data_IF_825021846174
#
_entry.id   IF_825021846174
#
_cell.length_a   1.000
_cell.length_b   1.000
_cell.length_c   1.000
_cell.angle_alpha   90.00
_cell.angle_beta   90.00
_cell.angle_gamma   90.00
#
_symmetry.space_group_name_H-M   'P 1'
#
loop_
_entity.id
_entity.type
_entity.pdbx_description
1 polymer ?
#
# COMPACT_ATOMS: atom_id res chain seq x y z
N UNK A 1 0.11 25.68 50.77
CA UNK A 1 -0.97 24.72 50.30
C UNK A 1 -1.54 25.56 48.79
N UNK A 2 -1.05 25.00 48.07
CA UNK A 2 -0.87 25.01 46.30
C UNK A 2 -2.15 24.22 45.81
N UNK A 3 -3.13 25.51 45.28
CA UNK A 3 -4.51 24.52 44.41
C UNK A 3 -3.72 24.64 42.66
N UNK A 4 -3.33 23.82 42.81
CA UNK A 4 -3.71 23.72 40.81
C UNK A 4 -4.73 23.85 40.54
N UNK A 5 -4.87 24.53 39.50
CA UNK A 5 -6.37 25.33 38.40
C UNK A 5 -6.59 24.34 37.12
N UNK A 6 -7.03 23.15 37.57
CA UNK A 6 -7.66 22.21 36.34
C UNK A 6 -8.34 23.00 35.74
N UNK A 7 -8.00 23.44 34.62
CA UNK A 7 -8.55 24.51 33.24
C UNK A 7 -9.64 23.02 33.14
N UNK A 8 -11.01 23.53 33.20
CA UNK A 8 -12.23 22.56 32.77
C UNK A 8 -11.83 22.78 31.21
N UNK A 9 -11.92 21.61 30.64
CA UNK A 9 -11.74 21.29 29.63
C UNK A 9 -12.97 21.54 28.93
N UNK A 10 -13.48 22.57 27.73
CA UNK A 10 -15.08 22.71 27.42
C UNK A 10 -15.39 21.44 26.80
N UNK A 11 -16.31 20.89 27.10
CA UNK A 11 -16.42 19.39 26.31
C UNK A 11 -17.46 20.13 24.86
N UNK A 12 -17.26 19.52 24.12
CA UNK A 12 -17.60 19.72 22.65
C UNK A 12 -19.23 19.34 22.77
N UNK A 13 -19.85 20.41 22.13
CA UNK A 13 -21.54 20.30 22.52
C UNK A 13 -21.99 19.08 21.35
N UNK A 14 -23.53 18.35 21.87
CA UNK A 14 -24.04 17.41 21.54
C UNK A 14 -24.07 17.37 19.75
N UNK A 15 -24.56 18.74 19.42
CA UNK A 15 -24.45 18.96 18.01
C UNK A 15 -23.04 18.91 17.64
N UNK A 16 -22.31 19.48 17.95
CA UNK A 16 -21.19 19.75 17.19
C UNK A 16 -20.65 18.38 17.05
N UNK A 17 -20.53 17.44 17.76
CA UNK A 17 -20.00 15.53 17.44
C UNK A 17 -20.88 15.52 16.35
N UNK A 18 -22.78 15.25 16.83
CA UNK A 18 -23.35 15.54 15.33
C UNK A 18 -22.93 15.19 14.07
N UNK A 19 -22.73 17.05 13.53
CA UNK A 19 -22.34 17.88 12.69
C UNK A 19 -20.97 16.99 11.86
N UNK A 20 -19.89 16.71 13.29
CA UNK A 20 -18.71 16.53 12.64
C UNK A 20 -18.41 14.90 12.19
N UNK A 21 -19.58 13.91 13.02
CA UNK A 21 -19.52 12.59 12.72
C UNK A 21 -20.19 12.70 11.24
N UNK A 22 -20.58 12.96 11.54
CA UNK A 22 -21.91 12.85 9.77
C UNK A 22 -21.06 13.10 8.29
N UNK A 23 -20.17 14.47 9.11
CA UNK A 23 -19.16 14.91 8.24
C UNK A 23 -17.74 14.06 7.45
N UNK A 24 -17.46 13.60 8.79
CA UNK A 24 -16.43 12.22 8.47
C UNK A 24 -17.38 10.80 8.12
N UNK A 25 -18.35 11.05 8.46
CA UNK A 25 -18.87 9.98 7.52
C UNK A 25 -19.06 9.74 6.08
N UNK A 26 -19.58 11.10 5.43
CA UNK A 26 -19.23 11.15 4.10
C UNK A 26 -18.12 11.54 3.36
N UNK A 27 -17.11 11.76 3.86
CA UNK A 27 -15.65 12.42 3.52
C UNK A 27 -14.78 11.28 5.04
N UNK A 28 -13.97 10.45 4.77
CA UNK A 28 -13.11 9.69 5.46
C UNK A 28 -11.73 10.43 5.23
N UNK A 29 -11.80 11.45 4.18
CA UNK A 29 -9.77 11.41 3.70
C UNK A 29 -9.82 12.83 4.52
N UNK A 30 -10.91 13.59 4.90
CA UNK A 30 -10.61 15.25 5.01
C UNK A 30 -9.48 15.31 6.45
N UNK A 31 -8.78 16.31 5.89
CA UNK A 31 -7.78 16.48 7.14
C UNK A 31 -8.31 17.10 8.09
N UNK A 32 -7.83 17.59 9.76
CA UNK A 32 -8.42 17.58 11.20
C UNK A 32 -8.60 19.51 10.48
N UNK A 33 -7.62 20.28 9.62
CA UNK A 33 -7.74 21.13 9.38
C UNK A 33 -8.77 21.72 8.27
N UNK A 34 -8.82 20.63 7.26
CA UNK A 34 -10.09 21.02 6.30
C UNK A 34 -11.60 21.12 7.29
N UNK A 35 -11.91 20.09 8.12
CA UNK A 35 -13.11 19.82 8.78
C UNK A 35 -13.38 21.03 9.91
N UNK A 36 -11.96 21.40 10.44
CA UNK A 36 -12.12 22.85 11.45
C UNK A 36 -12.52 24.07 10.65
N UNK A 37 -12.16 23.91 9.70
CA UNK A 37 -12.30 25.47 8.08
C UNK A 37 -13.90 25.36 7.86
N UNK A 38 -14.33 23.92 7.53
CA UNK A 38 -15.41 24.22 7.31
C UNK A 38 -16.54 23.91 7.76
N UNK A 39 -16.57 23.50 9.19
CA UNK A 39 -17.42 23.66 10.67
C UNK A 39 -17.39 24.79 10.99
N UNK A 40 -16.35 25.93 11.01
CA UNK A 40 -15.86 26.69 11.91
C UNK A 40 -15.52 26.39 13.59
N UNK A 41 -15.02 25.50 13.95
CA UNK A 41 -15.03 24.89 14.84
C UNK A 41 -13.27 24.98 14.83
N UNK A 42 -12.60 24.94 16.23
CA UNK A 42 -11.51 25.08 16.73
C UNK A 42 -10.31 23.49 16.64
N UNK A 43 -9.64 23.50 15.74
CA UNK A 43 -8.67 22.15 15.17
C UNK A 43 -8.79 21.55 16.61
N UNK A 44 -8.47 21.94 17.86
CA UNK A 44 -8.16 21.26 19.15
C UNK A 44 -9.91 20.69 19.40
N UNK A 45 -10.66 21.24 19.49
CA UNK A 45 -12.75 20.81 19.15
C UNK A 45 -12.49 18.95 17.96
N UNK A 46 -12.05 20.03 17.01
CA UNK A 46 -11.93 18.50 16.42
C UNK A 46 -11.16 17.20 16.65
N UNK A 47 -9.92 17.87 17.03
CA UNK A 47 -9.17 16.62 17.54
C UNK A 47 -9.31 16.08 18.76
N UNK A 48 -10.14 16.39 19.75
CA UNK A 48 -10.88 16.32 20.93
C UNK A 48 -11.89 15.44 20.47
N UNK A 49 -12.79 15.71 19.73
CA UNK A 49 -13.97 15.18 19.00
C UNK A 49 -13.88 13.45 18.25
N UNK A 50 -12.43 13.37 17.61
CA UNK A 50 -11.86 12.82 16.88
C UNK A 50 -11.31 11.64 17.52
N UNK A 51 -10.45 11.99 18.56
CA UNK A 51 -9.49 11.31 18.97
C UNK A 51 -10.21 10.67 20.08
N UNK A 52 -10.58 11.18 20.94
CA UNK A 52 -10.68 10.95 22.40
C UNK A 52 -12.54 10.65 22.50
N UNK A 53 -13.66 11.16 21.95
CA UNK A 53 -14.93 11.03 21.50
C UNK A 53 -15.05 9.91 20.62
N UNK A 54 -14.77 9.83 19.74
CA UNK A 54 -15.26 9.08 18.11
C UNK A 54 -13.43 8.07 18.56
N UNK A 55 -12.99 8.08 19.32
CA UNK A 55 -11.68 7.10 19.15
C UNK A 55 -10.99 6.59 18.19
N UNK A 56 -11.02 7.54 17.32
CA UNK A 56 -10.45 7.38 16.07
C UNK A 56 -9.11 7.47 16.35
N UNK A 57 -8.27 6.31 16.23
CA UNK A 57 -6.88 6.19 16.40
C UNK A 57 -6.18 6.14 14.75
N UNK A 58 -5.34 7.19 15.18
CA UNK A 58 -4.16 6.71 13.67
C UNK A 58 -3.29 5.64 13.84
N UNK A 59 -3.74 4.60 13.10
CA UNK A 59 -3.04 3.28 13.97
C UNK A 59 -1.82 2.94 13.16
N UNK A 60 -1.47 3.26 11.78
CA UNK A 60 -0.08 3.51 11.37
C UNK A 60 -0.55 4.36 9.89
N UNK A 61 0.50 5.37 9.20
CA UNK A 61 -0.08 5.86 8.50
C UNK A 61 0.56 5.02 6.93
N UNK A 62 1.15 3.85 7.73
CA UNK A 62 1.87 2.88 6.30
C UNK A 62 2.32 1.56 7.05
N UNK A 63 1.62 0.73 6.19
CA UNK A 63 1.73 -1.02 7.02
C UNK A 63 3.11 -1.05 6.11
N UNK A 64 4.24 -0.90 6.64
CA UNK A 64 5.59 -1.06 5.88
C UNK A 64 6.07 -1.97 6.63
N UNK A 65 6.47 -3.28 5.99
CA UNK A 65 7.51 -4.26 6.13
C UNK A 65 8.67 -3.24 5.22
N UNK A 66 9.67 -3.83 6.53
CA UNK A 66 11.20 -2.96 6.99
C UNK A 66 11.70 -2.42 5.63
N UNK A 67 12.06 -3.99 4.38
CA UNK A 67 12.31 -4.38 3.49
C UNK A 67 12.13 -5.19 2.62
N UNK A 68 11.59 -4.53 0.99
CA UNK A 68 11.60 -5.40 0.02
C UNK A 68 12.63 -6.05 -0.65
N UNK A 69 12.82 -6.74 -1.36
CA UNK A 69 13.60 -7.03 -2.49
C UNK A 69 13.09 -8.58 -3.43
N UNK A 70 13.25 -8.43 -4.49
CA UNK A 70 12.61 -9.69 -5.36
C UNK A 70 13.74 -10.18 -5.62
N UNK A 71 13.91 -11.78 -5.99
CA UNK A 71 14.80 -12.44 -6.19
C UNK A 71 14.57 -13.75 -7.42
N UNK A 72 14.90 -14.21 -8.24
CA UNK A 72 15.07 -15.75 -8.85
C UNK A 72 14.97 -16.53 -7.92
N UNK A 73 15.28 -16.35 -6.30
CA UNK A 73 14.95 -17.49 -5.49
C UNK A 73 16.96 -18.85 -5.81
N UNK A 74 17.40 -18.14 -6.74
CA UNK A 74 18.82 -19.53 -6.96
C UNK A 74 20.03 -18.33 -6.70
N UNK A 75 20.25 -16.36 -6.46
CA UNK A 75 20.79 -15.92 -6.02
C UNK A 75 21.07 -14.76 -6.83
N UNK A 76 20.12 -14.62 -8.15
CA UNK A 76 19.98 -13.05 -8.26
C UNK A 76 18.79 -12.56 -7.82
N UNK A 77 19.44 -11.54 -7.48
CA UNK A 77 18.94 -10.07 -6.42
C UNK A 77 18.59 -8.76 -6.98
N UNK A 78 17.30 -8.89 -7.49
CA UNK A 78 16.99 -7.35 -8.45
C UNK A 78 16.53 -6.70 -7.12
N UNK A 79 17.15 -5.29 -7.71
CA UNK A 79 17.01 -3.63 -7.10
C UNK A 79 17.15 -3.86 -5.83
N UNK A 80 16.94 -2.83 -5.33
CA UNK A 80 17.68 -1.87 -3.77
C UNK A 80 16.24 -2.54 -2.84
N UNK A 81 17.03 -2.38 -1.62
CA UNK A 81 16.52 -2.93 -0.43
C UNK A 81 15.68 -1.96 0.00
N UNK A 82 14.15 -1.57 0.35
CA UNK A 82 13.16 -0.44 0.25
C UNK A 82 11.87 -0.88 0.67
N UNK A 83 12.15 0.01 1.71
CA UNK A 83 10.65 0.00 2.12
C UNK A 83 9.22 -1.01 1.43
N UNK A 84 8.63 -1.22 1.88
CA UNK A 84 7.36 -1.73 1.74
C UNK A 84 5.96 -1.23 1.64
N UNK A 85 5.00 -0.79 0.72
CA UNK A 85 3.68 -0.46 1.91
C UNK A 85 2.07 -1.45 1.47
N UNK A 86 1.63 -2.34 1.75
CA UNK A 86 0.18 -2.64 1.60
C UNK A 86 -0.99 -1.68 1.36
N UNK A 87 -1.43 -2.06 -0.02
CA UNK A 87 -2.09 -0.76 -0.67
C UNK A 87 -3.46 -1.45 -1.40
N UNK A 88 -4.70 -1.97 -0.61
CA UNK A 88 -5.53 -2.48 -1.08
C UNK A 88 -6.32 -1.52 -2.23
N UNK A 89 -5.81 -0.20 -2.34
CA UNK A 89 -6.43 0.70 -3.14
C UNK A 89 -4.94 0.24 -4.78
N UNK A 90 -4.31 -0.26 -4.75
CA UNK A 90 -3.70 -0.73 -5.59
C UNK A 90 -3.81 -2.20 -6.63
N UNK A 91 -4.37 -1.84 -8.08
CA UNK A 91 -4.32 -3.44 -8.41
C UNK A 91 -2.91 -4.36 -8.67
N UNK A 92 -1.68 -3.35 -8.70
CA UNK A 92 -0.89 -3.81 -9.49
C UNK A 92 0.34 -4.09 -8.04
N UNK A 93 1.53 -4.75 -8.15
CA UNK A 93 2.60 -4.75 -7.42
C UNK A 93 3.17 -3.80 -7.87
N UNK A 94 3.71 -2.52 -7.65
CA UNK A 94 4.58 -1.41 -7.74
C UNK A 94 5.65 -1.08 -7.34
N UNK A 95 7.01 -1.33 -8.29
CA UNK A 95 8.42 -1.18 -7.46
C UNK A 95 9.04 0.23 -8.26
N UNK A 96 10.35 0.87 -7.69
CA UNK A 96 11.49 1.68 -8.71
C UNK A 96 10.98 0.77 -9.77
N UNK A 97 11.48 1.93 -10.72
CA UNK A 97 11.49 1.56 -12.63
C UNK A 97 12.77 1.05 -12.31
N UNK A 98 13.33 1.89 -11.67
CA UNK A 98 15.20 0.85 -12.10
C UNK A 98 14.89 -0.57 -12.27
N UNK A 99 14.63 -0.55 -11.04
CA UNK A 99 14.55 -2.21 -10.46
C UNK A 99 13.82 -2.83 -11.15
N UNK A 100 12.44 -2.59 -11.09
CA UNK A 100 11.61 -3.61 -12.27
C UNK A 100 11.64 -3.77 -13.57
N UNK A 101 12.81 -2.99 -14.50
CA UNK A 101 13.30 -2.81 -15.57
C UNK A 101 13.55 -3.90 -15.56
N UNK A 102 15.05 -4.06 -14.93
CA UNK A 102 16.12 -4.93 -14.30
C UNK A 102 14.99 -6.65 -14.91
N UNK A 103 14.41 -6.46 -13.42
CA UNK A 103 13.66 -8.08 -13.09
C UNK A 103 12.84 -7.83 -14.98
N UNK A 104 12.46 -7.09 -15.70
CA UNK A 104 11.41 -7.78 -16.46
C UNK A 104 12.43 -8.08 -17.78
N UNK A 105 13.30 -7.00 -17.82
CA UNK A 105 14.51 -7.57 -19.14
C UNK A 105 15.31 -8.88 -19.27
N UNK A 106 15.67 -9.22 -17.73
CA UNK A 106 15.91 -10.51 -17.18
C UNK A 106 14.65 -11.73 -18.01
N UNK A 107 13.02 -11.81 -17.00
CA UNK A 107 12.56 -12.56 -17.73
C UNK A 107 11.68 -11.94 -19.25
N UNK A 108 12.23 -11.43 -20.05
CA UNK A 108 11.92 -11.01 -21.62
C UNK A 108 10.73 -9.87 -21.80
N UNK A 109 10.59 -9.75 -20.95
CA UNK A 109 9.20 -8.81 -21.23
C UNK A 109 9.43 -7.66 -21.80
N UNK A 110 8.40 -7.23 -22.94
CA UNK A 110 8.51 -5.53 -23.60
C UNK A 110 8.01 -4.49 -22.72
N UNK A 111 8.34 -3.91 -22.40
CA UNK A 111 7.95 -2.50 -21.26
C UNK A 111 6.72 -1.87 -22.71
N UNK A 112 5.80 -1.66 -21.72
CA UNK A 112 4.50 -0.54 -22.68
C UNK A 112 4.96 0.74 -21.30
N UNK A 113 5.89 1.82 -21.91
CA UNK A 113 5.77 2.85 -21.13
C UNK A 113 4.31 3.62 -20.72
N UNK A 114 4.56 4.61 -19.55
CA UNK A 114 3.60 5.24 -19.06
C UNK A 114 3.53 5.90 -17.70
N UNK A 115 3.14 6.22 -17.14
CA UNK A 115 3.44 7.09 -15.44
C UNK A 115 3.71 5.55 -15.23
N UNK A 116 2.89 4.81 -14.86
CA UNK A 116 3.19 3.36 -14.49
C UNK A 116 3.86 2.30 -15.60
N UNK A 117 4.98 1.90 -15.85
CA UNK A 117 5.61 0.70 -16.65
C UNK A 117 4.91 -0.50 -16.35
N UNK A 118 3.76 -0.93 -17.78
CA UNK A 118 3.51 -2.40 -17.22
C UNK A 118 4.62 -3.45 -18.53
N UNK A 119 4.76 -4.40 -18.34
CA UNK A 119 5.23 -5.29 -18.75
C UNK A 119 4.90 -6.17 -19.45
N UNK A 120 4.64 -6.65 -20.38
CA UNK A 120 4.25 -7.38 -21.86
C UNK A 120 5.36 -8.71 -21.87
N UNK A 121 3.84 -9.81 -22.03
CA UNK A 121 5.09 -11.17 -22.04
C UNK A 121 3.94 -11.81 -23.33
N UNK A 122 4.88 -12.11 -24.40
CA UNK A 122 4.35 -13.37 -25.55
C UNK A 122 4.36 -14.22 -25.05
N UNK A 123 3.15 -15.32 -25.34
CA UNK A 123 2.22 -16.29 -25.17
C UNK A 123 3.37 -17.56 -24.39
N UNK A 124 4.80 -17.79 -25.44
CA UNK A 124 5.78 -18.79 -25.17
C UNK A 124 6.69 -18.31 -24.38
N UNK A 125 6.91 -17.37 -23.73
CA UNK A 125 7.62 -16.99 -22.67
C UNK A 125 7.03 -17.40 -21.51
N UNK A 126 5.58 -18.27 -21.13
CA UNK A 126 5.15 -17.83 -20.05
C UNK A 126 4.99 -19.43 -19.36
N UNK A 127 5.13 -20.09 -19.86
CA UNK A 127 6.14 -21.73 -19.56
C UNK A 127 7.05 -21.78 -19.16
N UNK A 128 8.58 -20.67 -19.31
CA UNK A 128 9.49 -20.62 -18.67
C UNK A 128 9.67 -19.69 -17.45
N UNK A 129 8.67 -19.02 -17.52
CA UNK A 129 8.60 -18.07 -16.50
C UNK A 129 8.91 -18.33 -15.17
N UNK A 130 10.23 -18.28 -14.38
CA UNK A 130 10.88 -18.73 -13.04
C UNK A 130 9.72 -18.16 -11.65
N UNK A 131 9.69 -18.77 -10.49
CA UNK A 131 9.30 -18.19 -9.25
C UNK A 131 9.94 -17.02 -9.06
N UNK A 132 9.19 -16.07 -8.53
CA UNK A 132 9.90 -14.85 -7.81
C UNK A 132 9.86 -15.03 -6.46
N UNK A 133 10.63 -14.27 -5.90
CA UNK A 133 10.25 -14.51 -4.42
C UNK A 133 10.74 -12.99 -4.05
N UNK A 134 9.73 -12.48 -2.88
CA UNK A 134 9.58 -11.11 -2.42
C UNK A 134 10.07 -11.20 -0.58
N UNK A 135 11.41 -10.89 -0.97
CA UNK A 135 12.04 -11.12 0.58
C UNK A 135 11.66 -10.15 1.60
N UNK A 136 10.68 -10.64 2.77
CA UNK A 136 9.87 -9.77 3.66
C UNK A 136 10.59 -9.50 4.87
N UNK A 137 11.46 -9.05 5.83
CA UNK A 137 11.63 -9.01 7.26
C UNK A 137 12.50 -10.19 6.89
N UNK A 138 13.37 -10.77 6.02
CA UNK A 138 13.97 -12.22 5.95
C UNK A 138 12.79 -13.43 5.72
N UNK A 139 11.57 -13.23 5.26
CA UNK A 139 10.93 -14.37 5.07
C UNK A 139 10.78 -14.37 3.33
N UNK A 140 11.12 -15.07 2.83
CA UNK A 140 10.65 -15.68 1.04
C UNK A 140 9.16 -15.86 1.36
N UNK A 141 8.52 -14.93 0.30
CA UNK A 141 6.96 -15.41 -0.24
C UNK A 141 7.54 -15.41 -1.34
N UNK A 142 7.34 -16.27 -1.87
CA UNK A 142 7.15 -16.78 -3.14
C UNK A 142 5.65 -17.05 -4.01
N UNK A 143 6.31 -16.15 -5.61
CA UNK A 143 4.89 -16.36 -6.28
C UNK A 143 5.59 -16.63 -7.72
N UNK A 144 5.10 -17.99 -8.26
CA UNK A 144 4.88 -18.40 -9.13
C UNK A 144 4.27 -17.73 -10.36
N UNK A 145 4.61 -18.23 -11.68
CA UNK A 145 4.19 -17.52 -12.62
C UNK A 145 2.72 -17.37 -12.71
N UNK A 146 2.04 -17.73 -12.61
CA UNK A 146 0.43 -17.90 -12.54
C UNK A 146 -0.16 -16.58 -11.41
N UNK A 147 1.22 -16.07 -10.61
CA UNK A 147 0.30 -15.05 -9.25
C UNK A 147 0.41 -14.27 -9.65
N UNK A 148 1.92 -13.69 -10.64
CA UNK A 148 2.49 -12.86 -10.93
C UNK A 148 2.00 -12.47 -12.18
N UNK A 149 1.88 -13.30 -13.45
CA UNK A 149 1.23 -13.36 -14.65
C UNK A 149 -0.51 -12.73 -14.78
N UNK A 150 -0.91 -11.25 -15.50
CA UNK A 150 -2.01 -11.06 -15.76
C UNK A 150 -2.11 -11.41 -16.77
N UNK A 151 -3.74 -11.30 -17.70
CA UNK A 151 -4.47 -11.61 -18.91
C UNK A 151 -4.71 -10.36 -19.16
N UNK A 152 -5.46 -9.66 -20.28
CA UNK A 152 -6.04 -8.25 -19.94
C UNK A 152 -7.41 -8.95 -20.50
N UNK A 153 -8.87 -8.01 -20.06
CA UNK A 153 -9.86 -8.75 -19.88
C UNK A 153 -10.13 -8.26 -21.38
N UNK A 154 -10.83 -9.63 -22.19
CA UNK A 154 -11.62 -9.42 -23.73
C UNK A 154 -10.95 -9.30 -24.47
N UNK A 155 -8.74 -9.40 -24.58
CA UNK A 155 -8.19 -9.69 -25.31
C UNK A 155 -8.37 -10.92 -26.46
N UNK A 156 -9.11 -10.99 -27.30
CA UNK A 156 -9.16 -11.48 -28.18
C UNK A 156 -7.60 -12.41 -28.83
N UNK A 157 -6.08 -11.34 -28.68
CA UNK A 157 -5.03 -12.38 -29.23
C UNK A 157 -4.26 -12.68 -28.07
N UNK A 158 -4.74 -12.59 -26.71
CA UNK A 158 -4.20 -13.10 -26.06
C UNK A 158 -2.86 -12.01 -25.93
N UNK A 159 -3.08 -11.25 -24.99
CA UNK A 159 -2.16 -10.33 -24.53
C UNK A 159 -1.74 -10.87 -22.96
N UNK A 160 -0.49 -10.82 -22.54
CA UNK A 160 -0.32 -10.64 -21.11
C UNK A 160 0.58 -10.71 -20.89
N UNK A 161 0.65 -9.50 -19.29
CA UNK A 161 1.13 -8.58 -18.55
C UNK A 161 1.81 -8.87 -17.54
N UNK A 162 2.71 -8.56 -16.48
CA UNK A 162 3.15 -8.48 -15.13
C UNK A 162 2.41 -8.08 -14.93
N UNK A 163 1.88 -8.53 -13.59
CA UNK A 163 1.14 -7.93 -12.19
C UNK A 163 2.10 -6.95 -11.53
N UNK A 164 3.56 -7.20 -11.99
CA UNK A 164 4.53 -5.83 -11.21
C UNK A 164 4.99 -5.18 -12.15
N UNK A 165 4.43 -3.95 -11.51
CA UNK A 165 4.60 -2.44 -13.01
C UNK A 165 5.73 -1.79 -12.29
N UNK A 166 6.60 -0.90 -12.97
CA UNK A 166 7.63 0.00 -12.58
C UNK A 166 6.62 1.64 -12.54
N UNK A 167 7.40 2.48 -11.59
CA UNK A 167 7.00 3.76 -11.25
C UNK A 167 8.18 4.37 -11.09
N UNK A 168 8.48 5.19 -11.31
CA UNK A 168 9.47 6.71 -11.03
C UNK A 168 8.80 7.44 -10.24
N UNK A 169 9.62 7.76 -9.03
CA UNK A 169 9.20 7.95 -8.10
C UNK A 169 9.80 9.56 -7.99
N UNK A 170 9.23 10.74 -7.76
CA UNK A 170 9.34 12.02 -8.20
C UNK A 170 10.31 12.63 -6.43
N UNK A 171 11.01 13.52 -7.34
CA UNK A 171 12.11 14.11 -6.53
C UNK A 171 11.39 14.18 -5.14
N UNK A 172 12.17 14.29 -4.07
CA UNK A 172 11.77 14.34 -2.70
C UNK A 172 10.85 12.97 -2.21
N UNK A 173 10.33 12.12 -3.01
CA UNK A 173 10.04 10.83 -2.51
C UNK A 173 10.89 9.74 -2.44
N UNK A 174 10.48 8.81 -1.74
CA UNK A 174 11.17 8.13 -1.21
C UNK A 174 10.84 6.70 -2.07
N UNK A 175 11.73 6.05 -2.65
CA UNK A 175 11.39 4.85 -3.08
C UNK A 175 10.28 3.97 -2.15
N UNK A 176 9.51 3.25 -3.09
CA UNK A 176 8.53 2.30 -1.88
C UNK A 176 7.74 0.99 -2.78
N UNK A 177 8.71 0.02 -2.39
CA UNK A 177 7.40 -1.19 -2.91
C UNK A 177 5.94 -1.09 -2.39
N UNK A 178 4.92 -0.92 -3.63
CA UNK A 178 3.27 -1.00 -2.93
C UNK A 178 2.85 -2.25 -3.64
N UNK A 179 2.81 -3.08 -2.31
CA UNK A 179 1.95 -4.34 -2.26
C UNK A 179 0.57 -4.48 -2.83
N UNK A 180 0.35 -4.36 -3.96
CA UNK A 180 -1.02 -4.26 -4.49
C UNK A 180 -1.81 -5.64 -4.18
N UNK A 181 -3.34 -5.44 -4.59
CA UNK A 181 -3.98 -6.76 -5.20
C UNK A 181 -3.58 -8.03 -5.99
N UNK A 182 -2.61 -7.51 -6.66
CA UNK A 182 -1.67 -9.02 -6.99
C UNK A 182 -1.31 -9.75 -6.22
N UNK A 183 -0.04 -8.77 -4.88
CA UNK A 183 0.35 -9.72 -4.02
C UNK A 183 -0.42 -10.24 -3.31
N UNK A 184 -1.56 -9.35 -2.58
CA UNK A 184 -2.62 -9.72 -1.71
C UNK A 184 -3.46 -10.72 -1.98
N UNK A 185 -3.98 -10.74 -3.17
CA UNK A 185 -4.53 -12.21 -4.04
C UNK A 185 -3.52 -13.38 -3.35
N UNK A 186 -2.35 -13.65 -3.57
CA UNK A 186 -1.49 -14.22 -3.44
C UNK A 186 -1.47 -14.92 -2.47
N UNK A 187 -1.01 -13.86 -1.37
CA UNK A 187 -1.53 -14.36 0.05
C UNK A 187 -2.47 -12.99 0.96
N UNK A 188 -2.89 -14.31 1.62
CA UNK A 188 -3.95 -13.79 2.89
C UNK A 188 -2.76 -12.52 3.99
N UNK A 189 -3.62 -11.41 3.92
CA UNK A 189 -3.00 -10.92 4.67
C UNK A 189 -3.77 -10.32 5.88
N UNK A 190 -3.40 -9.97 6.72
CA UNK A 190 -3.90 -9.86 8.30
C UNK A 190 -3.24 -8.74 8.93
N UNK A 191 -4.03 -7.81 8.66
CA UNK A 191 -3.77 -6.22 9.86
C UNK A 191 -3.76 -6.41 10.95
N UNK A 192 -3.19 -6.70 11.58
CA UNK A 192 -3.20 -7.07 13.57
C UNK A 192 -2.92 -5.48 13.96
N UNK A 193 -4.18 -5.05 14.61
CA UNK A 193 -3.64 -3.66 14.51
C UNK A 193 -3.34 -3.11 16.18
N UNK A 194 -4.00 -4.06 16.57
CA UNK A 194 -3.30 -4.53 18.32
C UNK A 194 -2.57 -4.51 18.76
N UNK A 195 -1.40 -5.13 18.21
CA UNK A 195 -0.20 -6.30 17.96
C UNK A 195 1.00 -5.41 17.01
N UNK A 196 0.29 -4.24 16.04
CA UNK A 196 0.95 -3.17 15.50
C UNK A 196 1.57 -3.70 14.17
N UNK A 197 1.47 -5.04 13.61
CA UNK A 197 2.10 -6.05 12.95
C UNK A 197 1.02 -6.33 11.48
N UNK A 198 1.83 -6.97 10.45
CA UNK A 198 1.29 -7.30 9.68
C UNK A 198 1.35 -9.10 9.44
N UNK A 199 0.72 -9.83 9.04
CA UNK A 199 0.74 -11.13 8.83
C UNK A 199 0.82 -11.52 7.39
N UNK A 200 1.26 -12.95 6.62
CA UNK A 200 0.88 -13.61 5.36
C UNK A 200 0.72 -14.67 5.32
N UNK A 201 -0.20 -15.37 4.81
CA UNK A 201 -0.44 -16.66 4.89
C UNK A 201 -0.67 -17.09 3.68
N UNK A 202 0.07 -18.20 2.77
CA UNK A 202 -0.46 -18.68 1.49
C UNK A 202 -1.98 -18.60 1.16
N UNK A 203 -2.71 -17.49 0.06
CA UNK A 203 -3.41 -18.13 0.22
C UNK A 203 -4.29 -19.37 -0.86
N UNK A 204 -5.25 -20.26 -0.24
CA UNK A 204 -5.70 -21.17 -1.14
C UNK A 204 -6.43 -21.15 -1.76
#
# INVERSE_FOLDING_TARGET
>A
MSQSLVARKHRPTRRTQLVLTNSLRCDRRMKIREIALKLEIPKSTVHEIVHDTLRYRKVSARWVPKIVKCSDGVGTDFGHKCQAILDTGSSFIVGPREDVDELHAWLGAKPLEGDLTLYLFERYQLEMLPDLEFIVNGQKLTMTSKDYVCKFPNSVTGKFYSGIAGKTFKEGESPAWVLGLNFMRTYYTQFDIGNRRVGFAKAT
#
